data_IF_355158574403
#
_entry.id   IF_355158574403
#
_cell.length_a   1.000
_cell.length_b   1.000
_cell.length_c   1.000
_cell.angle_alpha   90.00
_cell.angle_beta   90.00
_cell.angle_gamma   90.00
#
_symmetry.space_group_name_H-M   'P 1'
#
loop_
_entity.id
_entity.type
_entity.pdbx_description
1 polymer ?
#
# COMPACT_ATOMS: atom_id res chain seq x y z
N UNK A 1 49.12 1.84 -0.18
CA UNK A 1 48.39 3.22 -0.13
C UNK A 1 46.87 2.78 0.03
N UNK A 2 46.40 1.73 -0.97
CA UNK A 2 44.80 1.77 -1.23
C UNK A 2 44.33 0.75 -0.07
N UNK A 3 44.84 0.48 0.92
CA UNK A 3 43.90 -0.03 2.46
C UNK A 3 44.10 1.18 3.42
N UNK A 4 45.19 1.77 3.64
CA UNK A 4 45.69 2.56 4.31
C UNK A 4 44.04 3.99 4.06
N UNK A 5 43.29 4.24 2.77
CA UNK A 5 42.19 5.26 2.36
C UNK A 5 40.72 4.40 2.93
N UNK A 6 41.14 3.41 2.77
CA UNK A 6 40.15 2.59 3.09
C UNK A 6 39.78 2.54 4.64
N UNK A 7 40.53 2.28 5.39
CA UNK A 7 40.73 2.50 6.79
C UNK A 7 40.04 4.07 7.36
N UNK A 8 40.96 4.75 6.34
CA UNK A 8 40.31 6.06 6.73
C UNK A 8 38.80 6.73 6.43
N UNK A 9 38.71 6.21 4.95
CA UNK A 9 37.06 5.83 4.61
C UNK A 9 36.19 5.40 5.69
N UNK A 10 36.53 4.12 6.16
CA UNK A 10 35.50 3.59 7.07
C UNK A 10 35.68 3.91 8.58
N UNK A 11 36.58 4.72 9.12
CA UNK A 11 36.91 5.47 10.43
C UNK A 11 35.61 6.96 9.75
N UNK A 12 36.02 7.33 8.88
CA UNK A 12 35.49 8.43 8.51
C UNK A 12 33.40 8.68 8.66
N UNK A 13 33.32 7.38 7.94
CA UNK A 13 31.94 6.95 7.80
C UNK A 13 31.38 6.29 9.11
N UNK A 14 32.33 5.64 10.26
CA UNK A 14 32.18 5.76 11.34
C UNK A 14 31.73 6.75 12.26
N UNK A 15 32.84 7.87 12.23
CA UNK A 15 32.80 8.96 12.65
C UNK A 15 31.49 9.82 12.31
N UNK A 16 30.86 9.91 11.17
CA UNK A 16 29.84 10.55 10.87
C UNK A 16 28.88 9.53 11.23
N UNK A 17 28.64 8.37 11.32
CA UNK A 17 27.18 7.54 12.13
C UNK A 17 27.76 7.76 13.65
N UNK A 18 28.42 7.96 14.64
CA UNK A 18 28.43 7.92 15.76
C UNK A 18 27.96 9.60 15.91
N UNK A 19 28.07 10.73 15.37
CA UNK A 19 27.88 11.96 15.56
C UNK A 19 26.52 12.01 15.80
N UNK A 20 25.47 11.25 14.78
CA UNK A 20 24.13 11.02 14.97
C UNK A 20 23.41 10.52 16.40
N UNK A 21 24.13 10.10 17.34
CA UNK A 21 23.80 9.73 18.73
C UNK A 21 24.28 10.89 20.00
N UNK A 22 23.25 11.49 20.67
CA UNK A 22 23.55 12.15 21.86
C UNK A 22 23.72 13.77 21.52
N UNK A 23 22.48 14.35 21.38
CA UNK A 23 21.95 15.75 21.85
C UNK A 23 21.41 16.70 20.81
N UNK A 24 19.64 16.63 21.45
CA UNK A 24 19.27 17.69 20.75
C UNK A 24 18.64 17.83 19.21
N UNK A 25 17.86 17.04 19.00
CA UNK A 25 16.72 17.39 18.22
C UNK A 25 16.50 18.83 17.66
N UNK A 26 17.23 19.45 16.34
CA UNK A 26 17.65 20.48 15.71
C UNK A 26 17.39 19.99 13.90
N UNK A 27 16.08 19.32 13.64
CA UNK A 27 15.86 19.35 12.42
C UNK A 27 15.28 20.64 11.59
N UNK A 28 16.72 20.82 10.63
CA UNK A 28 16.91 21.86 9.74
C UNK A 28 15.83 22.38 9.10
N UNK A 29 14.80 23.60 9.58
CA UNK A 29 14.05 23.63 8.49
C UNK A 29 14.77 23.75 7.18
N UNK A 30 14.62 23.62 5.92
CA UNK A 30 14.84 24.22 4.49
C UNK A 30 13.24 24.09 4.36
N UNK A 31 12.28 24.88 4.00
CA UNK A 31 11.43 25.02 3.50
C UNK A 31 11.42 24.83 2.44
N UNK A 32 11.00 23.99 1.57
CA UNK A 32 10.17 23.55 0.30
C UNK A 32 9.07 23.48 0.31
N UNK A 33 8.28 24.70 0.04
CA UNK A 33 7.10 25.33 -0.33
C UNK A 33 6.05 25.02 -0.93
N UNK A 34 6.32 24.03 -1.51
CA UNK A 34 5.81 23.03 -2.39
C UNK A 34 5.47 21.26 -2.65
N UNK A 35 6.79 21.00 -1.79
CA UNK A 35 5.76 19.18 -1.30
C UNK A 35 5.13 19.43 -0.52
N UNK A 36 3.57 18.78 -1.55
CA UNK A 36 2.56 18.13 -0.50
C UNK A 36 3.20 16.86 -0.53
N UNK A 37 3.33 16.76 1.02
CA UNK A 37 3.49 15.35 1.49
C UNK A 37 2.40 14.36 1.14
N UNK A 38 3.38 13.42 0.10
CA UNK A 38 2.28 12.01 -0.39
C UNK A 38 1.96 11.36 1.08
N UNK A 39 0.09 11.19 0.73
CA UNK A 39 0.05 10.35 2.16
C UNK A 39 0.24 8.93 2.05
N UNK A 40 0.68 8.44 2.64
CA UNK A 40 1.57 6.95 2.94
C UNK A 40 0.39 6.35 3.03
N UNK A 41 0.35 5.09 1.83
CA UNK A 41 -1.05 3.85 1.77
C UNK A 41 -0.75 3.03 3.24
N UNK A 42 -1.88 2.24 3.51
CA UNK A 42 -2.39 1.88 4.50
C UNK A 42 -1.91 2.58 5.80
N UNK A 43 -2.27 3.70 5.98
CA UNK A 43 -2.64 4.60 7.10
C UNK A 43 -3.70 4.64 7.36
N UNK A 44 -4.49 4.68 6.40
CA UNK A 44 -6.13 4.72 5.90
C UNK A 44 -6.56 3.86 5.01
N UNK A 45 -7.50 2.70 5.93
CA UNK A 45 -7.45 2.04 4.43
C UNK A 45 -9.15 1.60 5.32
N UNK A 46 -10.05 0.71 3.96
CA UNK A 46 -10.92 -0.30 4.59
C UNK A 46 -11.00 -1.84 4.77
N UNK A 47 -10.94 -2.00 6.07
CA UNK A 47 -11.19 -3.53 6.86
C UNK A 47 -12.54 -3.95 6.74
N UNK A 48 -12.88 -4.99 5.21
CA UNK A 48 -14.35 -4.94 4.80
C UNK A 48 -15.41 -3.72 4.82
N UNK A 49 -16.38 -2.96 5.06
CA UNK A 49 -16.56 -1.96 5.08
C UNK A 49 -16.56 -1.38 5.90
N UNK A 50 -15.19 -0.98 6.76
CA UNK A 50 -14.93 -0.13 7.82
C UNK A 50 -13.55 0.60 7.97
N UNK A 51 -13.89 1.92 7.99
CA UNK A 51 -12.34 2.69 7.98
C UNK A 51 -11.94 2.33 9.35
N UNK A 52 -10.31 2.24 9.14
CA UNK A 52 -9.47 1.95 10.08
C UNK A 52 -8.47 2.75 9.72
N UNK A 53 -8.09 3.59 10.69
CA UNK A 53 -6.58 4.43 10.66
C UNK A 53 -5.78 4.17 12.08
N UNK A 54 -4.29 4.54 11.50
CA UNK A 54 -3.32 4.83 12.10
C UNK A 54 -2.89 6.09 12.64
N UNK A 55 -3.06 6.61 13.74
CA UNK A 55 -2.67 7.82 14.50
C UNK A 55 -1.65 7.64 15.45
N UNK A 56 -0.61 8.30 14.95
CA UNK A 56 0.29 8.07 16.74
C UNK A 56 1.08 6.88 17.21
N UNK A 57 1.07 5.49 16.00
CA UNK A 57 0.99 4.31 15.67
C UNK A 57 -0.08 3.82 16.40
N UNK A 58 -1.54 4.09 17.22
CA UNK A 58 -2.53 3.67 17.44
C UNK A 58 -3.33 3.22 16.28
N UNK A 59 -4.28 2.27 16.34
CA UNK A 59 -5.13 1.94 15.63
C UNK A 59 -6.69 2.33 15.90
N UNK A 60 -7.44 2.64 15.00
CA UNK A 60 -8.92 3.02 15.49
C UNK A 60 -9.94 2.37 14.30
N UNK A 61 -10.86 2.22 15.04
CA UNK A 61 -12.07 1.56 14.03
C UNK A 61 -13.21 3.04 13.58
N UNK A 62 -13.60 3.20 12.78
CA UNK A 62 -14.68 4.27 12.54
C UNK A 62 -16.11 3.07 12.75
N UNK A 63 -16.72 3.22 13.94
CA UNK A 63 -17.84 2.77 13.66
C UNK A 63 -19.29 3.23 12.78
N UNK A 64 -20.16 2.33 12.94
CA UNK A 64 -21.39 2.80 12.38
C UNK A 64 -22.26 3.80 12.43
N UNK A 65 -22.26 4.10 14.13
CA UNK A 65 -22.60 5.27 15.19
C UNK A 65 -21.81 6.55 14.98
N UNK A 66 -20.42 6.56 13.77
CA UNK A 66 -19.96 7.84 13.66
C UNK A 66 -18.81 8.07 14.32
N UNK A 67 -18.34 7.21 15.27
CA UNK A 67 -17.49 7.27 16.40
C UNK A 67 -16.01 6.22 16.02
N UNK A 68 -14.92 6.66 16.62
CA UNK A 68 -13.71 5.96 16.19
C UNK A 68 -13.49 5.28 17.91
N UNK A 69 -13.00 4.31 17.62
CA UNK A 69 -13.24 3.31 18.75
C UNK A 69 -11.27 3.19 18.60
N UNK A 70 -10.05 3.60 19.25
CA UNK A 70 -9.30 3.03 19.49
C UNK A 70 -9.32 0.84 19.72
N UNK A 71 -8.61 0.25 19.39
CA UNK A 71 -8.24 -1.01 18.87
C UNK A 71 -7.15 -1.00 19.71
N UNK A 72 -6.99 -1.68 20.88
CA UNK A 72 -5.92 -2.01 21.53
C UNK A 72 -4.83 -3.18 21.35
N UNK A 73 -3.88 -2.96 20.28
CA UNK A 73 -2.67 -3.94 19.79
C UNK A 73 -1.74 -3.49 20.06
N UNK A 74 -0.71 -4.92 20.69
CA UNK A 74 0.62 -4.61 20.82
C UNK A 74 1.95 -4.16 19.67
N UNK A 75 2.23 -2.97 20.23
CA UNK A 75 3.48 -2.34 19.54
C UNK A 75 2.52 -1.11 18.21
N UNK A 76 3.44 -0.39 17.98
CA UNK A 76 2.93 0.59 17.35
C UNK A 76 2.59 -0.04 16.15
N UNK A 77 1.38 0.55 15.42
CA UNK A 77 0.88 0.06 14.16
C UNK A 77 2.21 0.79 12.93
N UNK A 78 2.15 0.10 11.84
CA UNK A 78 3.26 1.29 10.94
C UNK A 78 2.28 0.83 9.76
N UNK A 79 1.42 -0.27 9.51
CA UNK A 79 0.61 -0.45 8.36
C UNK A 79 -0.71 -1.00 8.57
N UNK A 80 -1.86 -0.80 8.01
CA UNK A 80 -3.10 -1.66 8.30
C UNK A 80 -2.86 -2.35 6.80
N UNK A 81 -2.92 -3.99 6.44
CA UNK A 81 -3.02 -4.57 5.28
C UNK A 81 -4.94 -4.84 5.37
N UNK A 82 -5.28 -4.29 4.05
CA UNK A 82 -6.44 -3.88 3.08
C UNK A 82 -6.95 -5.62 3.40
N UNK A 83 -8.13 -5.93 3.60
CA UNK A 83 -8.82 -6.79 3.58
C UNK A 83 -10.50 -7.29 4.06
N UNK A 84 -10.86 -8.30 4.14
CA UNK A 84 -12.41 -8.21 5.39
C UNK A 84 -11.90 -8.53 6.61
N UNK A 85 -10.36 -8.73 6.90
CA UNK A 85 -10.45 -9.21 8.12
C UNK A 85 -9.20 -7.93 8.42
N UNK A 86 -9.34 -7.74 9.75
CA UNK A 86 -8.28 -6.72 10.26
C UNK A 86 -6.94 -7.51 10.65
N UNK A 87 -5.81 -6.74 9.71
CA UNK A 87 -4.46 -7.31 9.80
C UNK A 87 -3.39 -6.02 9.92
N UNK A 88 -2.98 -6.11 10.91
CA UNK A 88 -1.79 -4.98 10.69
C UNK A 88 0.17 -5.37 11.41
N UNK A 89 0.54 -4.82 10.19
CA UNK A 89 2.30 -4.68 10.96
C UNK A 89 2.90 -3.34 11.55
N UNK A 90 3.35 -4.18 12.84
CA UNK A 90 4.01 -3.22 13.61
C UNK A 90 5.13 -2.13 12.81
N UNK A 91 5.79 -1.88 13.70
CA UNK A 91 6.97 -1.04 13.25
C UNK A 91 8.51 -2.21 13.83
N UNK A 92 8.20 -2.53 14.61
CA UNK A 92 8.91 -4.00 14.73
C UNK A 92 8.77 -5.66 14.03
N UNK A 93 8.22 -4.86 13.10
CA UNK A 93 7.78 -6.39 11.74
C UNK A 93 6.89 -7.53 12.06
N UNK A 94 6.16 -7.16 13.39
CA UNK A 94 5.15 -8.21 13.33
C UNK A 94 3.75 -7.93 13.23
N UNK A 95 3.26 -8.87 13.25
CA UNK A 95 1.86 -9.26 12.57
C UNK A 95 0.68 -9.15 13.85
N UNK A 96 -0.40 -8.77 13.68
CA UNK A 96 -1.36 -8.54 14.38
C UNK A 96 -2.86 -8.74 13.30
N UNK A 97 -3.40 -10.01 13.77
CA UNK A 97 -4.47 -10.26 13.48
C UNK A 97 -5.60 -10.32 14.20
N UNK A 98 -6.96 -9.93 14.14
CA UNK A 98 -8.00 -10.08 15.33
C UNK A 98 -8.74 -11.72 15.19
N UNK A 99 -8.82 -12.14 16.00
CA UNK A 99 -8.80 -13.59 16.16
C UNK A 99 -10.25 -13.73 16.39
N UNK A 100 -11.90 -12.80 16.46
CA UNK A 100 -12.75 -13.56 16.33
C UNK A 100 -13.07 -13.84 14.81
N UNK A 101 -13.28 -15.16 15.05
CA UNK A 101 -14.54 -15.58 13.88
C UNK A 101 -15.29 -16.44 14.30
N UNK A 102 -16.65 -15.90 14.90
CA UNK A 102 -17.65 -17.05 14.81
C UNK A 102 -17.76 -18.12 13.64
N UNK A 103 -17.41 -19.58 13.82
CA UNK A 103 -17.25 -20.27 12.54
C UNK A 103 -19.08 -20.52 12.02
N UNK A 104 -19.76 -20.09 11.24
CA UNK A 104 -20.71 -20.83 10.98
C UNK A 104 -20.92 -21.92 9.68
N UNK A 105 -21.29 -22.95 9.83
CA UNK A 105 -21.00 -23.73 8.90
C UNK A 105 -20.85 -23.04 7.58
N UNK A 106 -20.38 -22.82 6.23
CA UNK A 106 -20.62 -22.60 5.47
C UNK A 106 -19.54 -21.62 4.45
N UNK A 107 -18.30 -21.29 4.91
CA UNK A 107 -17.77 -19.80 4.73
C UNK A 107 -17.74 -20.01 3.31
N UNK A 108 -17.81 -18.81 2.44
CA UNK A 108 -17.09 -18.24 1.17
C UNK A 108 -16.32 -18.75 1.16
N UNK A 109 -15.69 -19.24 -0.55
CA UNK A 109 -14.35 -19.57 -0.62
C UNK A 109 -12.97 -18.59 -0.70
N UNK A 110 -13.48 -17.09 -0.42
CA UNK A 110 -12.40 -16.07 -0.64
C UNK A 110 -11.81 -15.80 0.93
N UNK A 111 -12.98 -15.99 2.12
CA UNK A 111 -13.01 -16.21 3.26
C UNK A 111 -12.08 -16.98 4.22
N UNK A 112 -12.26 -18.38 3.62
CA UNK A 112 -11.78 -19.71 3.94
C UNK A 112 -10.17 -19.40 3.10
N UNK A 113 -9.71 -18.46 2.58
CA UNK A 113 -8.13 -18.56 1.49
C UNK A 113 -7.57 -17.24 2.23
N UNK A 114 -8.91 -16.49 2.76
CA UNK A 114 -7.64 -15.17 3.65
C UNK A 114 -7.36 -15.70 4.98
N UNK A 115 -8.03 -16.69 5.63
CA UNK A 115 -7.49 -17.06 6.60
C UNK A 115 -6.42 -18.02 6.30
N UNK A 116 -6.39 -19.35 5.68
CA UNK A 116 -4.94 -19.79 4.89
C UNK A 116 -3.64 -18.84 4.59
N UNK A 117 -3.72 -17.99 3.94
CA UNK A 117 -2.67 -16.76 3.99
C UNK A 117 -2.39 -16.19 5.41
N UNK A 118 -3.51 -15.89 6.38
CA UNK A 118 -3.08 -15.29 7.57
C UNK A 118 -2.43 -16.21 8.05
N UNK A 119 -2.56 -17.22 8.14
CA UNK A 119 -1.46 -18.86 8.81
C UNK A 119 -0.38 -18.83 8.73
N UNK A 120 -0.40 -18.90 7.31
CA UNK A 120 0.93 -18.73 6.40
C UNK A 120 2.08 -17.56 6.57
N UNK A 121 1.35 -16.94 6.47
CA UNK A 121 2.35 -15.57 6.95
C UNK A 121 2.48 -14.84 8.37
N UNK A 122 1.92 -15.33 9.71
CA UNK A 122 2.36 -15.44 10.81
C UNK A 122 3.43 -16.63 11.12
N UNK A 123 3.54 -17.88 9.96
CA UNK A 123 4.33 -18.34 10.29
C UNK A 123 5.95 -18.19 9.83
N UNK A 124 5.80 -17.37 8.26
CA UNK A 124 6.78 -16.77 7.77
C UNK A 124 7.05 -15.72 8.09
N UNK A 125 6.61 -14.94 9.19
CA UNK A 125 6.82 -13.88 10.14
C UNK A 125 7.35 -13.97 11.29
N UNK A 126 7.29 -14.81 11.79
CA UNK A 126 7.89 -15.45 13.24
C UNK A 126 9.51 -15.91 12.54
N UNK A 127 9.74 -16.41 11.37
CA UNK A 127 10.74 -16.70 11.22
C UNK A 127 11.78 -15.78 10.27
N UNK A 128 11.23 -14.55 9.48
CA UNK A 128 11.59 -13.45 9.28
C UNK A 128 10.52 -11.95 9.09
N UNK A 129 10.96 -11.69 10.26
CA UNK A 129 10.12 -9.96 10.15
C UNK A 129 9.86 -9.61 8.79
N UNK A 130 8.35 -8.71 8.68
CA UNK A 130 8.62 -8.61 7.62
C UNK A 130 8.72 -6.36 7.72
N UNK A 131 9.09 -5.93 6.47
CA UNK A 131 9.66 -4.85 6.30
C UNK A 131 7.83 -3.85 5.42
N UNK A 132 7.28 -4.52 5.09
CA UNK A 132 6.23 -4.30 4.05
C UNK A 132 5.45 -5.60 3.81
N UNK A 133 4.28 -5.15 3.98
CA UNK A 133 3.17 -6.44 3.57
C UNK A 133 2.63 -5.42 1.76
N UNK A 134 2.57 -6.71 0.86
CA UNK A 134 1.43 -6.17 -0.30
C UNK A 134 0.15 -5.94 0.34
N UNK A 135 -0.41 -4.67 0.01
CA UNK A 135 -1.60 -4.08 0.33
C UNK A 135 -3.19 -4.65 0.92
N UNK A 136 -2.99 -5.98 0.15
CA UNK A 136 -4.06 -7.41 0.16
C UNK A 136 -3.85 -8.61 0.62
N UNK A 137 -3.81 -9.50 1.74
CA UNK A 137 -3.96 -10.83 1.74
C UNK A 137 -4.68 -11.43 1.23
N UNK A 138 -5.63 -10.88 0.08
CA UNK A 138 -6.87 -12.02 -0.14
C UNK A 138 -7.06 -12.39 -1.68
N UNK A 139 -6.68 -11.29 -2.15
CA UNK A 139 -6.26 -11.41 -3.52
C UNK A 139 -5.11 -11.25 -4.57
N UNK A 140 -4.53 -12.77 -5.20
CA UNK A 140 -3.55 -12.68 -5.44
C UNK A 140 -2.00 -13.02 -4.16
N UNK A 141 -1.58 -14.23 -4.76
CA UNK A 141 -0.32 -14.71 -3.72
C UNK A 141 0.46 -13.64 -3.15
N UNK A 142 0.27 -13.53 -1.96
CA UNK A 142 0.82 -12.77 -0.57
C UNK A 142 2.08 -12.97 -1.09
N UNK A 143 2.54 -11.18 -0.97
CA UNK A 143 3.64 -10.75 -1.17
C UNK A 143 4.15 -10.12 0.18
N UNK A 144 5.82 -10.19 0.38
CA UNK A 144 6.50 -9.29 1.58
C UNK A 144 7.54 -8.82 1.29
N UNK A 145 7.76 -7.29 1.59
CA UNK A 145 9.37 -6.93 1.18
C UNK A 145 9.92 -7.31 2.56
N UNK A 146 10.99 -8.05 2.97
CA UNK A 146 11.91 -8.23 3.97
C UNK A 146 12.43 -7.17 4.36
N UNK A 147 12.88 -7.21 5.82
CA UNK A 147 14.22 -6.00 6.44
C UNK A 147 15.27 -6.24 5.84
N UNK A 148 15.47 -7.14 4.94
CA UNK A 148 16.65 -7.51 4.42
C UNK A 148 16.61 -7.07 2.83
N UNK A 149 15.97 -6.67 2.68
CA UNK A 149 15.06 -6.04 1.23
C UNK A 149 15.22 -6.96 -0.11
N UNK A 150 14.93 -8.68 0.41
CA UNK A 150 14.68 -9.30 -0.39
C UNK A 150 12.41 -9.14 -0.06
N UNK A 151 12.59 -9.21 -1.58
CA UNK A 151 11.00 -9.80 -1.51
C UNK A 151 10.46 -11.35 -1.72
N UNK A 152 9.29 -11.59 -0.80
CA UNK A 152 8.73 -12.80 -0.97
C UNK A 152 7.70 -12.69 -1.53
N UNK A 153 8.08 -14.04 -2.44
CA UNK A 153 6.75 -14.04 -3.39
C UNK A 153 6.17 -15.84 -3.05
N UNK A 154 4.90 -16.65 -3.85
CA UNK A 154 4.64 -17.53 -3.37
C UNK A 154 4.67 -18.34 -4.50
N UNK A 155 5.82 -19.25 -4.62
CA UNK A 155 6.16 -20.08 -5.38
C UNK A 155 5.62 -21.36 -5.42
N UNK A 156 5.68 -22.62 -6.38
CA UNK A 156 5.14 -23.93 -6.36
C UNK A 156 4.68 -24.10 -4.68
N UNK A 157 3.82 -24.46 -4.05
CA UNK A 157 3.78 -24.90 -2.77
C UNK A 157 4.52 -24.28 -1.05
N UNK A 158 5.13 -23.34 -1.64
CA UNK A 158 6.67 -22.63 -0.67
C UNK A 158 6.23 -21.57 -1.18
N UNK A 159 6.94 -20.50 -0.33
CA UNK A 159 7.45 -18.81 -0.48
C UNK A 159 8.93 -18.99 -1.17
N UNK A 160 9.29 -18.24 -2.27
CA UNK A 160 10.06 -18.17 -2.39
C UNK A 160 10.98 -16.54 -2.42
N UNK A 161 12.01 -16.37 -2.85
CA UNK A 161 12.41 -14.47 -2.56
C UNK A 161 13.19 -14.19 -4.35
N UNK A 162 13.14 -13.20 -4.32
CA UNK A 162 13.43 -12.30 -5.50
C UNK A 162 14.20 -10.97 -4.80
N UNK A 163 15.84 -10.87 -4.97
CA UNK A 163 16.70 -10.17 -4.38
C UNK A 163 16.59 -8.88 -6.21
N UNK A 164 16.39 -7.55 -5.61
CA UNK A 164 17.08 -7.24 -6.61
C UNK A 164 18.26 -6.55 -6.40
N UNK A 165 18.87 -6.69 -7.86
CA UNK A 165 20.56 -6.42 -7.83
C UNK A 165 20.81 -4.89 -7.70
N UNK A 166 19.78 -4.21 -8.66
CA UNK A 166 19.95 -2.88 -9.08
C UNK A 166 19.76 -1.65 -8.03
N UNK A 167 18.25 -1.41 -7.83
CA UNK A 167 17.62 -0.80 -6.83
C UNK A 167 17.20 -1.47 -5.87
N UNK A 168 16.52 -0.43 -3.98
CA UNK A 168 16.20 -0.73 -2.99
C UNK A 168 14.86 -0.76 -3.35
N UNK A 169 13.96 -1.96 -3.04
CA UNK A 169 12.85 -1.80 -2.97
C UNK A 169 12.35 -1.23 -1.48
N UNK A 170 11.33 -0.36 -1.91
CA UNK A 170 10.56 0.59 -0.17
C UNK A 170 9.50 -0.08 -0.03
N UNK A 171 8.73 -0.56 -0.87
CA UNK A 171 7.09 -0.35 -0.98
C UNK A 171 6.71 -1.65 -1.53
N UNK A 172 5.51 -2.25 -1.73
CA UNK A 172 5.40 -3.25 -2.22
C UNK A 172 3.37 -2.99 -2.47
N UNK A 173 2.80 -3.09 -3.90
CA UNK A 173 1.26 -3.00 -4.10
C UNK A 173 1.29 -3.73 -5.01
N UNK A 174 0.34 -4.69 -4.84
CA UNK A 174 0.13 -5.79 -5.85
C UNK A 174 1.42 -6.89 -5.91
N UNK A 175 1.30 -6.77 -7.63
CA UNK A 175 3.11 -7.08 -8.21
C UNK A 175 3.63 -6.26 -8.33
N UNK A 176 3.70 -4.99 -8.10
CA UNK A 176 3.95 -3.85 -8.11
C UNK A 176 5.16 -3.10 -6.99
N UNK A 177 6.44 -2.87 -7.52
CA UNK A 177 7.40 -2.59 -6.31
C UNK A 177 7.36 -0.93 -6.36
N UNK A 178 7.72 -0.07 -5.40
CA UNK A 178 8.34 1.18 -6.10
C UNK A 178 9.94 1.07 -5.38
N UNK A 179 10.99 1.36 -5.77
CA UNK A 179 11.85 1.01 -5.61
C UNK A 179 12.49 2.81 -4.74
N UNK A 180 13.53 2.79 -4.08
CA UNK A 180 13.86 4.50 -3.29
C UNK A 180 14.27 5.38 -4.35
N UNK A 181 14.64 5.26 -5.84
CA UNK A 181 14.95 5.80 -7.17
C UNK A 181 13.33 6.36 -7.55
N UNK A 182 12.27 6.11 -7.13
CA UNK A 182 11.37 6.89 -7.53
C UNK A 182 10.88 5.62 -8.59
N UNK A 183 11.26 4.46 -9.07
CA UNK A 183 11.05 3.78 -10.53
C UNK A 183 10.28 2.56 -10.11
N UNK A 184 9.27 2.13 -10.82
CA UNK A 184 8.26 1.28 -10.34
C UNK A 184 8.75 -0.24 -11.58
N UNK A 185 8.86 -1.10 -10.72
CA UNK A 185 8.89 -2.37 -11.17
C UNK A 185 7.15 -3.39 -10.71
N UNK A 186 7.27 -4.44 -12.06
CA UNK A 186 6.01 -5.57 -11.97
C UNK A 186 6.96 -6.36 -11.94
N UNK A 187 6.78 -7.35 -10.70
CA UNK A 187 7.22 -9.05 -11.05
C UNK A 187 6.20 -9.69 -11.43
N UNK A 188 5.98 -9.91 -12.65
CA UNK A 188 5.43 -11.31 -12.95
C UNK A 188 5.92 -12.65 -12.67
N UNK A 189 4.55 -13.23 -12.08
CA UNK A 189 5.00 -14.83 -11.52
C UNK A 189 4.05 -15.58 -13.05
N UNK A 190 4.83 -16.37 -13.82
CA UNK A 190 4.26 -16.76 -14.81
C UNK A 190 3.80 -18.48 -14.10
N UNK A 191 3.02 -19.01 -13.93
CA UNK A 191 2.50 -20.21 -14.27
C UNK A 191 1.62 -21.16 -14.89
N UNK A 192 2.53 -21.27 -15.80
CA UNK A 192 1.88 -21.86 -17.38
C UNK A 192 0.47 -22.87 -17.31
N UNK A 193 0.37 -23.48 -15.95
CA UNK A 193 -0.68 -24.07 -15.48
C UNK A 193 -0.35 -25.98 -15.83
N UNK A 194 0.54 -26.01 -16.45
CA UNK A 194 0.40 -27.18 -16.93
C UNK A 194 2.09 -28.02 -16.71
N UNK A 195 2.77 -27.16 -16.54
CA UNK A 195 4.10 -27.39 -16.33
C UNK A 195 4.73 -27.07 -14.50
N UNK A 196 5.08 -27.89 -13.59
CA UNK A 196 5.92 -27.30 -11.97
C UNK A 196 7.22 -26.76 -12.31
N UNK A 197 7.06 -25.57 -13.17
CA UNK A 197 8.20 -24.48 -13.29
C UNK A 197 7.22 -23.28 -13.51
N UNK A 198 7.82 -22.54 -12.14
CA UNK A 198 7.44 -20.75 -11.83
C UNK A 198 8.60 -19.86 -12.55
N UNK A 199 8.21 -19.26 -13.70
CA UNK A 199 8.86 -18.12 -14.08
C UNK A 199 9.01 -16.86 -13.46
N UNK A 200 9.64 -16.50 -13.17
CA UNK A 200 9.53 -15.18 -12.72
C UNK A 200 10.82 -14.19 -13.22
N UNK A 201 10.07 -13.32 -14.07
CA UNK A 201 10.33 -11.72 -14.70
C UNK A 201 9.90 -10.45 -13.76
N UNK A 202 10.98 -9.54 -13.71
CA UNK A 202 11.29 -8.40 -13.05
C UNK A 202 11.56 -7.66 -13.74
N UNK A 203 10.54 -6.66 -14.54
CA UNK A 203 10.24 -5.92 -15.19
C UNK A 203 10.34 -4.58 -15.04
N UNK A 204 11.13 -3.25 -15.26
CA UNK A 204 10.88 -1.53 -14.98
C UNK A 204 9.66 -1.29 -15.83
N UNK A 205 8.52 -0.94 -15.11
CA UNK A 205 7.46 -0.15 -16.08
C UNK A 205 7.66 1.52 -15.74
N UNK A 206 8.15 1.87 -14.93
CA UNK A 206 8.47 3.60 -14.93
C UNK A 206 10.09 3.79 -14.75
N UNK A 207 10.40 4.45 -15.31
CA UNK A 207 11.84 4.57 -14.97
C UNK A 207 12.41 5.93 -14.67
N UNK A 208 11.74 6.93 -14.47
CA UNK A 208 11.34 8.52 -14.83
C UNK A 208 11.52 9.11 -13.10
N UNK A 209 12.18 8.24 -12.23
CA UNK A 209 12.88 8.47 -10.96
C UNK A 209 12.33 9.56 -10.07
N UNK A 210 10.77 9.87 -10.10
CA UNK A 210 10.20 10.74 -9.72
C UNK A 210 8.33 9.86 -8.89
N UNK A 211 8.22 8.95 -8.89
CA UNK A 211 7.18 8.23 -7.77
C UNK A 211 7.51 8.27 -6.67
N UNK A 212 6.33 8.39 -5.95
CA UNK A 212 6.27 8.45 -4.67
C UNK A 212 5.30 7.79 -3.60
N UNK A 213 4.42 7.43 -4.45
CA UNK A 213 3.39 6.10 -3.99
C UNK A 213 2.86 5.43 -5.05
N UNK A 214 2.69 4.41 -5.29
CA UNK A 214 1.99 3.30 -6.08
C UNK A 214 0.51 2.77 -5.18
N UNK A 215 0.03 2.69 -5.79
CA UNK A 215 -1.46 1.67 -5.56
C UNK A 215 -1.98 0.84 -6.49
N UNK A 216 -2.30 -0.63 -6.56
CA UNK A 216 -2.42 -1.61 -7.36
C UNK A 216 -3.95 -1.64 -7.22
N UNK A 217 -4.46 -2.40 -7.73
CA UNK A 217 -6.20 -2.73 -7.92
C UNK A 217 -5.94 -4.30 -7.49
N UNK A 218 -6.86 -4.86 -6.72
CA UNK A 218 -7.44 -6.15 -6.10
C UNK A 218 -6.69 -7.31 -6.70
N UNK A 219 -6.85 -7.10 -8.33
CA UNK A 219 -6.84 -7.99 -9.46
C UNK A 219 -5.13 -7.97 -9.32
N UNK A 220 -4.28 -6.93 -9.20
CA UNK A 220 -2.98 -6.46 -9.70
C UNK A 220 -2.93 -6.41 -11.02
N UNK A 221 -4.01 -6.23 -11.96
CA UNK A 221 -3.74 -6.22 -13.25
C UNK A 221 -3.72 -4.52 -13.49
N UNK A 222 -3.93 -3.58 -12.68
CA UNK A 222 -3.59 -2.11 -12.64
C UNK A 222 -2.53 -1.74 -11.63
N UNK A 223 -1.73 -0.69 -11.68
CA UNK A 223 -1.21 -0.02 -10.72
C UNK A 223 -1.10 1.60 -11.39
N UNK A 224 -1.32 2.26 -10.34
CA UNK A 224 -1.00 3.70 -10.21
C UNK A 224 -0.19 4.28 -9.54
N UNK A 225 0.38 5.05 -10.41
CA UNK A 225 1.71 6.05 -9.92
C UNK A 225 1.69 7.33 -9.15
N UNK A 226 1.78 7.81 -8.36
CA UNK A 226 1.47 9.29 -8.00
C UNK A 226 3.23 9.99 -8.32
N UNK A 227 3.49 11.09 -9.19
CA UNK A 227 4.29 11.46 -8.96
C UNK A 227 5.01 12.63 -8.29
N UNK A 228 5.58 13.24 -7.57
CA UNK A 228 6.23 14.20 -7.12
C UNK A 228 5.63 15.51 -7.42
N UNK A 229 5.23 15.55 -8.65
CA UNK A 229 4.74 16.63 -9.31
C UNK A 229 2.67 16.68 -9.10
N UNK A 230 2.40 15.85 -8.50
CA UNK A 230 0.87 15.51 -8.13
C UNK A 230 -0.11 15.57 -9.27
N UNK A 231 1.18 14.91 -10.26
CA UNK A 231 0.43 14.54 -11.65
C UNK A 231 -0.06 12.56 -11.51
N UNK A 232 -0.76 11.30 -12.16
CA UNK A 232 -0.87 10.11 -12.03
C UNK A 232 -0.32 9.26 -13.30
N UNK A 233 0.40 8.37 -13.00
CA UNK A 233 0.45 7.35 -14.42
C UNK A 233 -0.14 6.17 -14.24
N UNK A 234 -1.00 5.45 -15.09
CA UNK A 234 -1.11 3.94 -14.78
C UNK A 234 -0.57 3.60 -15.53
N UNK A 235 -0.38 2.07 -14.98
CA UNK A 235 0.57 1.12 -15.03
C UNK A 235 -0.52 -0.36 -15.43
N UNK A 236 -0.34 -1.30 -16.20
CA UNK A 236 -1.28 -2.00 -16.80
C UNK A 236 -0.52 -2.99 -17.27
N UNK A 237 -0.88 -4.47 -17.32
CA UNK A 237 -0.41 -5.45 -18.43
C UNK A 237 -1.52 -5.70 -19.12
N UNK A 238 -3.03 -5.22 -19.37
CA UNK A 238 -3.66 -5.59 -20.05
C UNK A 238 -4.37 -4.09 -20.92
N UNK A 239 -4.92 -2.91 -19.76
CA UNK A 239 -5.19 -2.09 -20.53
C UNK A 239 -5.04 -0.85 -19.20
N UNK A 240 -4.79 0.32 -19.61
CA UNK A 240 -4.33 1.22 -18.36
C UNK A 240 -5.84 2.06 -18.39
N UNK A 241 -5.73 2.80 -16.87
CA UNK A 241 -6.52 3.68 -16.35
C UNK A 241 -6.58 4.97 -17.24
N UNK A 242 -7.24 5.94 -17.51
CA UNK A 242 -7.49 7.36 -18.22
C UNK A 242 -7.67 8.20 -16.73
N UNK A 243 -6.26 8.18 -16.43
CA UNK A 243 -5.92 9.30 -15.27
C UNK A 243 -4.94 10.30 -15.97
N UNK A 244 -5.04 10.58 -17.91
CA UNK A 244 -4.15 11.78 -18.23
C UNK A 244 -4.25 13.19 -17.80
N UNK A 245 -5.80 13.11 -17.22
CA UNK A 245 -5.99 14.59 -16.97
C UNK A 245 -5.91 14.90 -15.02
N UNK A 246 -5.65 14.00 -14.32
CA UNK A 246 -5.40 13.99 -12.84
C UNK A 246 -4.21 15.02 -12.75
N UNK A 247 -4.33 15.96 -11.92
CA UNK A 247 -3.32 16.88 -11.33
C UNK A 247 -3.76 17.66 -9.73
N UNK A 248 -2.74 18.06 -9.16
CA UNK A 248 -2.57 18.09 -8.29
C UNK A 248 -3.03 17.12 -7.33
N UNK A 249 -2.65 15.99 -7.09
CA UNK A 249 -3.04 14.63 -6.22
C UNK A 249 -2.29 14.62 -5.69
N UNK A 250 -2.91 14.25 -4.34
CA UNK A 250 -1.84 13.82 -3.18
C UNK A 250 -2.45 12.61 -2.55
N UNK A 251 -3.06 11.78 -2.97
CA UNK A 251 -3.14 10.29 -2.91
C UNK A 251 -4.34 9.96 -3.79
N UNK A 252 -3.98 8.54 -3.67
CA UNK A 252 -4.29 7.29 -4.65
C UNK A 252 -4.69 6.23 -4.27
N UNK A 253 -5.50 5.92 -4.40
CA UNK A 253 -6.01 4.39 -4.16
C UNK A 253 -6.68 3.69 -5.45
N UNK A 254 -6.81 2.37 -5.26
CA UNK A 254 -7.35 1.64 -6.08
C UNK A 254 -8.76 0.36 -5.55
N UNK A 255 -9.70 0.11 -6.09
CA UNK A 255 -10.70 -0.48 -5.72
C UNK A 255 -10.58 -1.80 -6.87
N UNK A 256 -11.79 -2.67 -6.49
CA UNK A 256 -11.61 -3.67 -7.72
C UNK A 256 -11.65 -3.32 -9.09
N UNK A 257 -12.12 -2.31 -9.92
CA UNK A 257 -11.82 -2.26 -11.19
C UNK A 257 -12.22 -0.80 -11.43
N UNK A 258 -11.30 0.11 -10.48
CA UNK A 258 -11.81 1.64 -10.65
C UNK A 258 -10.35 2.50 -9.51
N UNK A 259 -10.38 3.40 -9.89
CA UNK A 259 -9.22 4.34 -8.99
C UNK A 259 -10.18 5.68 -8.40
N UNK A 260 -9.47 6.14 -7.50
CA UNK A 260 -9.66 7.31 -6.87
C UNK A 260 -8.36 8.05 -6.54
N UNK A 261 -8.73 9.53 -6.61
CA UNK A 261 -7.38 10.46 -6.82
C UNK A 261 -8.03 11.60 -6.07
N UNK A 262 -7.46 11.76 -4.76
CA UNK A 262 -7.42 13.02 -3.51
C UNK A 262 -6.64 14.09 -4.04
N UNK A 263 -7.48 15.33 -4.20
CA UNK A 263 -6.25 16.59 -4.91
C UNK A 263 -6.56 17.22 -3.43
N UNK A 264 -5.22 18.28 -3.78
CA UNK A 264 -4.98 19.15 -2.36
C UNK A 264 -5.86 19.92 -2.08
N UNK A 265 -7.24 20.14 -2.93
CA UNK A 265 -8.26 20.92 -2.70
C UNK A 265 -9.52 20.13 -1.74
N UNK A 266 -9.38 18.90 -2.20
CA UNK A 266 -10.07 18.06 -0.81
C UNK A 266 -11.24 17.73 -2.21
N UNK A 267 -11.53 17.88 -2.99
CA UNK A 267 -11.99 17.23 -3.91
C UNK A 267 -11.88 15.85 -4.85
N UNK A 268 -12.09 14.78 -4.83
CA UNK A 268 -11.85 13.17 -4.94
C UNK A 268 -12.39 13.16 -6.52
N UNK A 269 -11.35 12.77 -7.81
CA UNK A 269 -11.09 12.34 -8.62
C UNK A 269 -11.63 10.87 -8.89
N UNK A 270 -12.49 10.34 -10.01
CA UNK A 270 -12.31 9.01 -9.95
C UNK A 270 -13.12 8.73 -11.36
N UNK A 271 -12.32 7.39 -11.78
CA UNK A 271 -12.10 6.84 -12.77
C UNK A 271 -12.06 5.21 -12.47
N UNK A 272 -13.12 4.68 -13.56
CA UNK A 272 -13.26 3.00 -13.97
C UNK A 272 -13.16 2.30 -15.19
N UNK A 273 -12.39 1.33 -15.06
CA UNK A 273 -12.17 0.56 -16.20
C UNK A 273 -12.74 0.89 -17.59
N UNK A 274 -14.45 0.61 -17.43
CA UNK A 274 -15.17 0.58 -19.16
C UNK A 274 -15.83 1.83 -18.99
N UNK A 275 -15.15 2.79 -18.46
CA UNK A 275 -15.94 4.53 -18.27
C UNK A 275 -17.97 4.85 -18.14
N UNK A 276 -17.80 3.19 -17.42
CA UNK A 276 -19.05 2.63 -17.12
C UNK A 276 -20.19 3.79 -16.80
N UNK A 277 -19.67 3.95 -15.09
CA UNK A 277 -20.57 4.53 -14.46
C UNK A 277 -19.47 6.19 -13.78
N UNK A 278 -18.55 6.13 -14.97
CA UNK A 278 -17.59 7.57 -14.12
C UNK A 278 -18.39 8.87 -14.22
N UNK A 279 -19.04 9.20 -15.10
CA UNK A 279 -20.06 9.99 -14.96
C UNK A 279 -20.65 10.59 -13.55
N UNK A 280 -21.59 9.44 -13.82
CA UNK A 280 -22.10 9.55 -12.24
C UNK A 280 -21.43 9.14 -11.20
N UNK A 281 -20.57 8.59 -11.08
CA UNK A 281 -20.02 8.57 -9.45
C UNK A 281 -19.36 9.75 -8.96
N UNK A 282 -18.51 10.07 -10.55
CA UNK A 282 -17.82 11.80 -10.44
C UNK A 282 -18.93 12.54 -9.64
N UNK A 283 -20.12 13.00 -10.33
CA UNK A 283 -21.13 13.81 -9.69
C UNK A 283 -21.40 13.53 -8.45
N UNK A 284 -21.30 12.23 -7.92
CA UNK A 284 -21.63 11.66 -6.36
C UNK A 284 -20.28 12.43 -5.86
N UNK A 285 -19.44 12.11 -6.27
CA UNK A 285 -17.89 12.98 -5.43
C UNK A 285 -18.06 14.33 -4.98
N UNK A 286 -18.36 15.12 -6.54
CA UNK A 286 -18.52 16.33 -6.42
C UNK A 286 -19.14 16.73 -4.92
N UNK A 287 -20.37 16.06 -5.22
CA UNK A 287 -20.71 16.63 -2.99
C UNK A 287 -20.08 16.81 -1.81
N UNK A 288 -18.56 15.82 -2.05
CA UNK A 288 -17.53 15.22 -0.97
C UNK A 288 -16.94 16.66 -1.04
N UNK A 289 -16.83 17.17 0.28
CA UNK A 289 -16.06 18.31 1.08
C UNK A 289 -15.01 18.22 2.07
N UNK A 290 -13.99 18.86 1.82
CA UNK A 290 -13.34 19.10 3.28
C UNK A 290 -12.09 17.30 3.29
N UNK A 291 -12.19 16.83 2.27
CA UNK A 291 -11.81 15.28 2.41
C UNK A 291 -10.13 15.60 2.60
N UNK A 292 -9.37 14.94 3.41
CA UNK A 292 -8.30 15.02 4.00
C UNK A 292 -7.51 13.56 3.84
N UNK A 293 -8.17 12.30 3.53
CA UNK A 293 -8.07 11.18 3.46
C UNK A 293 -9.19 10.00 2.40
N UNK A 294 -8.38 9.20 1.55
CA UNK A 294 -9.37 8.29 0.62
C UNK A 294 -9.05 7.20 1.27
N UNK A 295 -9.84 5.98 1.24
CA UNK A 295 -9.51 5.28 0.85
C UNK A 295 -10.75 3.97 -0.02
N UNK A 296 -10.38 2.87 -0.43
CA UNK A 296 -11.34 2.00 -1.61
C UNK A 296 -10.88 0.85 -1.31
N UNK A 297 -11.96 0.12 -1.09
CA UNK A 297 -11.74 -1.38 -1.26
C UNK A 297 -13.04 -1.95 -1.78
N UNK A 298 -13.41 -3.45 -2.89
CA UNK A 298 -14.36 -3.69 -3.49
C UNK A 298 -14.41 -2.51 -4.66
N UNK A 299 -15.93 -2.15 -4.15
CA UNK A 299 -16.67 -1.12 -4.35
C UNK A 299 -17.20 -0.56 -4.12
N UNK A 300 -16.90 0.35 -2.60
CA UNK A 300 -16.66 0.80 -1.63
C UNK A 300 -15.60 1.91 -1.40
N UNK A 301 -16.07 3.35 -1.53
CA UNK A 301 -15.24 4.83 -1.76
C UNK A 301 -15.75 5.26 -0.02
N UNK A 302 -14.45 5.43 0.32
CA UNK A 302 -14.64 6.17 1.81
C UNK A 302 -13.09 7.70 1.85
N UNK A 303 -14.62 8.43 2.02
CA UNK A 303 -13.58 10.04 2.81
C UNK A 303 -13.21 10.13 4.03
N UNK A 304 -12.30 10.40 4.86
CA UNK A 304 -12.26 11.01 5.76
C UNK A 304 -12.06 12.39 5.48
N UNK A 305 -13.21 13.17 6.26
CA UNK A 305 -13.47 14.64 6.28
C UNK A 305 -12.27 15.30 7.72
N UNK A 306 -11.80 16.51 7.30
CA UNK A 306 -11.36 17.30 7.92
C UNK A 306 -11.99 17.31 9.61
N UNK A 307 -12.78 17.21 9.89
CA UNK A 307 -13.35 17.37 11.27
C UNK A 307 -13.75 15.83 12.04
N UNK A 308 -13.08 14.70 10.91
CA UNK A 308 -12.77 13.16 11.49
C UNK A 308 -13.91 12.52 11.41
N UNK A 309 -15.21 12.94 10.58
CA UNK A 309 -16.50 12.15 10.35
C UNK A 309 -15.94 11.28 8.95
N UNK A 310 -16.47 10.54 8.27
CA UNK A 310 -16.45 9.58 7.19
C UNK A 310 -17.34 9.95 6.05
N UNK A 311 -17.60 9.81 5.04
CA UNK A 311 -18.71 9.79 4.52
C UNK A 311 -18.20 8.46 2.93
N UNK A 312 -19.04 8.02 2.85
CA UNK A 312 -19.51 6.57 2.22
C UNK A 312 -19.80 6.49 0.62
N UNK A 313 -19.56 6.06 -0.24
CA UNK A 313 -20.18 5.77 -1.46
C UNK A 313 -19.86 4.51 -2.06
N UNK A 314 -20.92 3.39 -2.11
CA UNK A 314 -20.81 2.16 -2.43
C UNK A 314 -21.40 2.38 -4.10
N UNK A 315 -20.29 2.04 -5.06
CA UNK A 315 -19.91 1.84 -6.34
C UNK A 315 -20.98 1.13 -6.80
N UNK A 316 -21.99 0.29 -6.20
CA UNK A 316 -21.92 -0.91 -7.50
C UNK A 316 -23.73 -0.56 -7.80
N UNK A 317 -24.48 0.49 -6.76
CA UNK A 317 -25.53 0.74 -7.46
C UNK A 317 -25.31 1.67 -9.05
N UNK A 318 -24.39 2.14 -9.27
CA UNK A 318 -24.07 2.51 -10.72
C UNK A 318 -23.70 2.03 -11.73
N UNK A 319 -23.68 0.49 -11.67
CA UNK A 319 -23.77 -0.85 -12.52
C UNK A 319 -24.55 -1.43 -13.16
#
# INVERSE_FOLDING_TARGET
MKIAERRIKLQMFILLGVIFLIAGMTVVFLWNTNQQVAIMPGQFVLVGERPVIIKEGNVYEYGTDGTWRHLELIGEAKQIVRGEILCVLNEHGSLYYDKKIDLGEGLPLTSAYALYMEEKSLILNKEEPFAWINQSLEYLDFRALLRNGDILYQGLGEYDRYQMDEETPIFLSGSYILTSQGNVYYLKIDTDGYSDIINTDLKCVYDGKDIVTISASETAARCLGLRENGRVVSFSDIAPLEVTDWKNVIAIQQGFNYAVGLTAKGSVLYVDYNASSTKEVTKALDLWTDIVQIAAYSDTIVGLKQDGSCLFLDISVYK
#
